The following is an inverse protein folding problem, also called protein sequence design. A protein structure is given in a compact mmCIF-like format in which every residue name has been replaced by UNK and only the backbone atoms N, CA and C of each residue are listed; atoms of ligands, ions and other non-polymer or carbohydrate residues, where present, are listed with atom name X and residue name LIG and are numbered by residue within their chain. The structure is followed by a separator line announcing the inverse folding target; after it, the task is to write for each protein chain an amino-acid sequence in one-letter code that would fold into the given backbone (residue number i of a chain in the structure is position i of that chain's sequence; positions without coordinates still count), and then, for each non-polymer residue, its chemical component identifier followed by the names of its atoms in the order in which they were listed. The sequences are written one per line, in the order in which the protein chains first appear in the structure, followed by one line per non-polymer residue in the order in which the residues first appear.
data_IF_008970337779
#
_entry.id   IF_008970337779
#
_cell.length_a   1.000
_cell.length_b   1.000
_cell.length_c   1.000
_cell.angle_alpha   90.00
_cell.angle_beta   90.00
_cell.angle_gamma   90.00
#
_symmetry.space_group_name_H-M   'P 1'
#
loop_
_entity.id
_entity.type
_entity.pdbx_description
1 polymer ?
#
# COMPACT_ATOMS: atom_id res chain seq x y z
N UNK A 1 -10.51 -25.34 -13.90
CA UNK A 1 -9.85 -25.01 -12.39
C UNK A 1 -9.87 -23.37 -11.79
N UNK A 2 -10.42 -23.04 -11.21
CA UNK A 2 -10.91 -21.48 -10.97
C UNK A 2 -9.88 -20.53 -10.73
N UNK A 3 -9.96 -20.05 -12.11
CA UNK A 3 -8.62 -18.76 -11.81
C UNK A 3 -8.89 -17.33 -10.90
N UNK A 4 -8.40 -18.24 -9.78
CA UNK A 4 -8.58 -17.15 -8.50
C UNK A 4 -7.82 -16.03 -8.86
N UNK A 5 -8.74 -14.87 -9.30
CA UNK A 5 -8.79 -13.23 -8.99
C UNK A 5 -7.39 -12.44 -8.79
N UNK A 6 -6.12 -13.33 -8.65
CA UNK A 6 -4.98 -12.85 -8.02
C UNK A 6 -4.23 -11.73 -9.41
N UNK A 7 -4.30 -10.48 -8.53
CA UNK A 7 -4.31 -9.38 -9.40
C UNK A 7 -2.51 -9.58 -8.91
N UNK A 8 -1.17 -10.14 -10.12
CA UNK A 8 -0.41 -10.11 -9.99
C UNK A 8 0.39 -8.30 -10.05
N UNK A 9 1.79 -8.77 -8.90
CA UNK A 9 2.24 -6.90 -8.86
C UNK A 9 2.69 -6.57 -9.60
N UNK A 10 2.65 -5.33 -10.01
CA UNK A 10 3.11 -4.63 -11.01
C UNK A 10 4.50 -4.22 -11.15
N UNK A 11 5.40 -5.00 -10.02
CA UNK A 11 7.10 -5.10 -9.80
C UNK A 11 7.51 -6.08 -11.00
N UNK A 12 6.63 -7.06 -11.84
CA UNK A 12 7.11 -7.96 -12.47
C UNK A 12 7.37 -8.93 -12.27
N UNK A 13 7.20 -9.43 -10.75
CA UNK A 13 7.36 -10.64 -10.30
C UNK A 13 7.22 -11.73 -10.52
N UNK A 14 5.71 -11.89 -10.96
CA UNK A 14 4.79 -12.72 -11.02
C UNK A 14 4.16 -13.38 -9.49
N UNK A 15 4.22 -12.78 -9.01
CA UNK A 15 3.74 -12.96 -7.60
C UNK A 15 2.19 -12.10 -7.08
N UNK A 16 1.21 -12.53 -6.52
CA UNK A 16 0.24 -12.00 -5.54
C UNK A 16 0.45 -10.34 -5.12
N UNK A 17 -0.10 -10.26 -5.12
CA UNK A 17 -0.44 -8.07 -4.98
C UNK A 17 -1.38 -8.10 -4.10
N UNK A 18 -1.11 -7.53 -2.66
CA UNK A 18 -2.46 -7.53 -1.53
C UNK A 18 -1.73 -5.63 -1.42
N UNK A 19 -3.41 -5.56 -1.18
CA UNK A 19 -3.65 -4.06 -1.23
C UNK A 19 -2.78 -3.45 0.39
N UNK A 20 -1.47 -2.29 0.39
CA UNK A 20 -0.71 -2.05 1.48
C UNK A 20 -1.44 -0.39 1.79
N UNK A 21 -1.93 -0.62 3.32
CA UNK A 21 -2.85 1.01 4.23
C UNK A 21 -1.72 1.73 4.93
N UNK A 22 -1.71 2.49 4.66
CA UNK A 22 -1.67 3.33 5.59
C UNK A 22 -1.79 3.25 7.39
N UNK A 23 -1.21 3.74 8.51
CA UNK A 23 -1.47 3.69 9.63
C UNK A 23 -3.10 4.17 9.94
N UNK A 24 -3.90 5.06 9.38
CA UNK A 24 -5.39 5.35 9.27
C UNK A 24 -6.19 4.40 8.63
N UNK A 25 -5.90 2.85 7.90
CA UNK A 25 -6.56 2.15 7.02
C UNK A 25 -6.40 2.34 5.52
N UNK A 26 -5.87 3.83 4.97
CA UNK A 26 -6.00 3.85 3.65
C UNK A 26 -5.13 3.05 2.62
N UNK A 27 -6.04 3.06 0.95
CA UNK A 27 -5.24 2.28 0.71
C UNK A 27 -3.98 3.02 -0.39
N UNK A 28 -2.43 2.60 -0.08
CA UNK A 28 -1.45 2.83 -0.55
C UNK A 28 -1.12 2.91 -1.73
N UNK A 29 -0.72 1.72 -1.98
CA UNK A 29 -0.14 0.56 -3.29
C UNK A 29 -0.44 -0.48 -2.81
N UNK A 30 -0.35 -1.67 -4.08
CA UNK A 30 -0.40 -2.79 -3.63
C UNK A 30 1.26 -3.52 -4.10
N UNK A 31 1.82 -4.27 -2.86
CA UNK A 31 2.97 -5.09 -2.98
C UNK A 31 2.53 -6.60 -3.20
N UNK A 32 3.68 -6.96 -3.71
CA UNK A 32 4.27 -8.76 -3.13
C UNK A 32 5.16 -8.66 -2.08
N UNK A 33 5.35 -9.86 -1.46
CA UNK A 33 6.34 -10.37 -0.53
C UNK A 33 7.75 -9.89 -1.18
N UNK A 34 8.40 -9.60 -2.23
CA UNK A 34 9.35 -9.07 -2.62
C UNK A 34 9.62 -7.82 -2.55
N UNK A 35 8.81 -6.98 -3.30
CA UNK A 35 8.99 -5.91 -3.37
C UNK A 35 8.43 -4.80 -2.40
N UNK A 36 7.76 -5.24 -1.02
CA UNK A 36 6.93 -5.02 0.06
C UNK A 36 7.89 -3.99 1.05
N UNK A 37 8.64 -4.27 0.81
CA UNK A 37 9.63 -3.85 2.10
C UNK A 37 10.44 -2.39 1.30
N UNK A 38 10.70 -2.87 -0.55
CA UNK A 38 11.53 -1.40 -1.01
C UNK A 38 10.26 -0.28 -1.22
N UNK A 39 9.17 -1.08 -1.80
CA UNK A 39 7.93 -0.17 -1.71
C UNK A 39 7.87 0.52 -0.12
N UNK A 40 7.35 -0.08 0.49
CA UNK A 40 7.07 0.46 1.69
C UNK A 40 8.24 1.69 2.48
N UNK A 41 9.53 1.66 2.25
CA UNK A 41 10.39 2.20 2.20
C UNK A 41 10.37 3.97 1.49
N UNK A 42 9.52 3.60 0.57
CA UNK A 42 9.58 5.08 -0.08
C UNK A 42 8.51 5.79 0.29
N UNK A 43 7.93 5.57 1.12
CA UNK A 43 7.03 6.12 2.36
C UNK A 43 7.47 6.49 3.40
N UNK A 44 6.44 7.91 3.63
CA UNK A 44 6.90 8.59 4.64
C UNK A 44 6.84 7.58 6.18
N UNK A 45 7.51 7.21 6.85
CA UNK A 45 7.86 6.63 8.14
C UNK A 45 6.50 6.67 9.09
N UNK A 46 6.07 8.10 9.26
CA UNK A 46 4.34 8.31 10.15
C UNK A 46 3.96 8.07 9.28
N UNK A 47 3.72 8.17 8.34
CA UNK A 47 2.48 7.77 7.49
C UNK A 47 2.13 6.14 7.73
N UNK A 48 3.18 5.21 8.07
CA UNK A 48 2.88 3.96 7.83
C UNK A 48 2.52 3.53 9.64
N UNK A 49 3.49 4.16 10.55
CA UNK A 49 3.20 4.04 12.12
C UNK A 49 2.24 4.77 12.91
N UNK A 50 1.97 6.25 12.28
CA UNK A 50 1.32 7.11 13.22
C UNK A 50 0.20 7.64 12.12
N UNK A 51 -1.39 6.78 13.05
CA UNK A 51 -2.60 7.23 12.50
C UNK A 51 -2.64 8.84 12.32
N UNK A 52 -2.02 9.95 13.40
CA UNK A 52 -2.12 11.31 13.17
C UNK A 52 -0.83 12.07 12.64
N UNK A 53 -0.32 11.42 11.66
CA UNK A 53 0.51 11.74 10.91
C UNK A 53 0.38 13.49 9.77
N UNK A 54 1.18 14.09 9.97
CA UNK A 54 0.71 15.64 9.37
C UNK A 54 0.37 15.85 7.59
N UNK A 55 -0.50 15.92 7.19
CA UNK A 55 -0.62 15.71 6.03
C UNK A 55 -1.10 17.64 5.89
N UNK A 56 -1.05 17.74 4.66
CA UNK A 56 -1.36 19.89 4.41
C UNK A 56 -2.08 19.65 3.87
N UNK A 57 -2.80 18.58 2.97
CA UNK A 57 -4.26 18.42 2.00
C UNK A 57 -5.53 18.95 3.06
N UNK A 58 -6.72 19.95 3.06
CA UNK A 58 -7.62 20.40 3.71
C UNK A 58 -8.52 18.57 3.48
N UNK A 59 -8.84 18.64 4.36
CA UNK A 59 -9.93 17.60 4.33
C UNK A 59 -11.39 18.13 3.83
N UNK A 60 -11.54 17.31 2.69
CA UNK A 60 -12.89 17.49 2.22
C UNK A 60 -13.98 17.16 2.72
N UNK A 61 -14.63 18.31 3.30
CA UNK A 61 -16.03 18.24 4.30
C UNK A 61 -17.06 17.20 2.89
N UNK A 62 -17.53 16.69 3.24
CA UNK A 62 -18.97 16.40 2.40
C UNK A 62 -20.20 16.78 2.87
#
# INVERSE_FOLDING_TARGET
MRNSSVRPCPCGSGLESKWQYDARGIELCRTCRRCHRERMAGFRQDVLTDPDYWHDEPIEED
#
